data_IF_631590863029
#
_entry.id   IF_631590863029
#
_cell.length_a   1.000
_cell.length_b   1.000
_cell.length_c   1.000
_cell.angle_alpha   90.00
_cell.angle_beta   90.00
_cell.angle_gamma   90.00
#
_symmetry.space_group_name_H-M   'P 1'
#
loop_
_entity.id
_entity.type
_entity.pdbx_description
1 polymer ?
#
# COMPACT_ATOMS: atom_id res chain seq x y z
N UNK A 1 -12.03 -2.55 -12.65
CA UNK A 1 -11.04 -2.15 -12.01
C UNK A 1 -10.41 -1.99 -10.71
N UNK A 2 -11.84 -1.60 -9.90
CA UNK A 2 -11.51 -1.08 -8.45
C UNK A 2 -11.72 -2.59 -7.59
N UNK A 3 -12.21 -3.69 -7.57
CA UNK A 3 -12.22 -4.72 -6.75
C UNK A 3 -10.94 -5.52 -6.61
N UNK A 4 -9.95 -4.88 -6.69
CA UNK A 4 -8.08 -6.19 -6.65
C UNK A 4 -7.30 -5.15 -5.59
N UNK A 5 -7.76 -4.03 -5.82
CA UNK A 5 -7.20 -2.87 -4.80
C UNK A 5 -7.26 -3.71 -3.27
N UNK A 6 -8.63 -3.82 -2.92
CA UNK A 6 -9.20 -4.58 -1.70
C UNK A 6 -8.69 -5.71 -1.59
N UNK A 7 -7.29 -6.23 -1.83
CA UNK A 7 -7.31 -7.90 -2.03
C UNK A 7 -6.24 -7.73 -0.45
N UNK A 8 -5.58 -8.98 -0.22
CA UNK A 8 -4.67 -9.05 1.00
C UNK A 8 -3.10 -9.26 0.37
N UNK A 9 -2.29 -8.69 1.27
CA UNK A 9 -0.99 -9.15 0.70
C UNK A 9 -0.33 -10.45 1.37
N UNK A 10 0.32 -10.80 1.01
CA UNK A 10 1.51 -12.28 1.34
C UNK A 10 1.02 -12.79 2.57
N UNK A 11 0.15 -12.03 3.49
CA UNK A 11 -0.20 -12.31 5.04
C UNK A 11 -1.35 -12.77 5.14
N UNK A 12 -2.15 -13.15 3.94
CA UNK A 12 -3.45 -13.04 4.32
C UNK A 12 -4.61 -12.05 4.35
N UNK A 13 -4.20 -10.92 5.05
CA UNK A 13 -5.31 -10.05 5.53
C UNK A 13 -5.84 -8.63 5.13
N UNK A 14 -7.08 -9.19 4.36
CA UNK A 14 -8.08 -8.04 3.83
C UNK A 14 -8.69 -6.91 4.64
N UNK A 15 -8.27 -7.47 6.06
CA UNK A 15 -9.42 -6.28 6.86
C UNK A 15 -8.63 -6.53 8.20
N UNK A 16 -8.41 -5.37 9.18
CA UNK A 16 -8.14 -5.01 10.36
C UNK A 16 -9.15 -4.23 10.93
N UNK A 17 -9.75 -5.38 12.35
CA UNK A 17 -10.71 -5.19 13.61
C UNK A 17 -10.17 -3.94 13.92
N UNK A 18 -11.11 -3.15 14.46
CA UNK A 18 -10.62 -1.69 15.40
C UNK A 18 -9.23 -2.10 16.48
N UNK A 19 -9.45 -2.86 17.14
CA UNK A 19 -8.55 -3.28 18.49
C UNK A 19 -7.34 -3.21 17.22
N UNK A 20 -6.84 -4.60 16.22
CA UNK A 20 -5.97 -4.38 15.38
C UNK A 20 -5.46 -2.82 14.62
N UNK A 21 -6.27 -2.11 14.21
CA UNK A 21 -5.98 -1.24 13.63
C UNK A 21 -5.00 -0.28 14.46
N UNK A 22 -5.66 0.31 16.14
CA UNK A 22 -4.80 0.63 17.29
C UNK A 22 -3.50 0.16 17.19
N UNK A 23 -3.81 -1.06 17.09
CA UNK A 23 -2.42 -1.86 17.32
C UNK A 23 -1.38 -1.53 16.25
N UNK A 24 -2.12 -1.61 15.08
CA UNK A 24 -1.13 -1.58 14.18
C UNK A 24 -0.49 0.49 13.63
N UNK A 25 -1.02 0.93 14.06
CA UNK A 25 -0.97 2.75 14.07
C UNK A 25 0.50 2.71 15.69
N UNK A 26 -0.25 1.98 16.47
CA UNK A 26 1.40 1.89 17.68
C UNK A 26 2.63 1.53 17.18
N UNK A 27 2.45 0.35 16.33
CA UNK A 27 3.68 0.25 15.61
C UNK A 27 4.19 0.33 14.56
N UNK A 28 3.56 1.52 13.95
CA UNK A 28 4.33 2.31 12.82
C UNK A 28 5.56 2.55 13.39
N UNK A 29 6.75 2.59 12.99
CA UNK A 29 7.83 3.27 13.29
C UNK A 29 8.79 2.62 12.14
N UNK A 30 9.64 3.91 11.31
CA UNK A 30 10.62 3.92 10.60
C UNK A 30 11.82 2.91 11.22
N UNK A 31 11.89 3.26 12.08
CA UNK A 31 13.31 2.81 12.70
C UNK A 31 12.89 0.90 12.91
N UNK A 32 13.73 0.12 12.02
CA UNK A 32 13.56 -1.41 12.27
C UNK A 32 12.49 -2.04 11.35
N UNK A 33 12.30 -0.96 10.65
CA UNK A 33 11.41 -1.82 9.26
C UNK A 33 11.66 -2.45 8.39
N UNK A 34 11.14 -3.31 8.30
CA UNK A 34 11.37 -4.14 6.74
C UNK A 34 9.70 -4.85 5.98
N UNK A 35 10.59 -4.27 4.77
CA UNK A 35 9.21 -4.27 4.45
C UNK A 35 8.92 -5.75 3.59
N UNK A 36 7.50 -6.30 4.06
CA UNK A 36 7.17 -7.85 3.25
C UNK A 36 7.59 -8.00 1.54
N UNK A 37 7.70 -9.08 1.11
CA UNK A 37 7.58 -9.22 -0.22
C UNK A 37 6.19 -9.02 -0.65
N UNK A 38 5.57 -8.44 -1.96
CA UNK A 38 4.56 -8.07 -2.40
C UNK A 38 3.62 -9.60 -3.20
N UNK A 39 2.55 -9.58 -3.07
CA UNK A 39 1.94 -10.49 -3.77
C UNK A 39 1.54 -9.90 -4.96
N UNK A 40 1.90 -11.02 -5.83
CA UNK A 40 1.62 -10.67 -7.55
C UNK A 40 -0.02 -11.22 -7.93
N UNK A 41 -0.47 -10.28 -8.87
CA UNK A 41 -1.81 -10.43 -9.30
C UNK A 41 -1.74 -10.32 -10.92
N UNK A 42 -2.23 -11.11 -11.36
CA UNK A 42 -2.11 -10.76 -12.84
C UNK A 42 -3.75 -10.39 -12.94
N UNK A 43 -3.35 -9.07 -13.81
CA UNK A 43 -4.96 -8.74 -14.53
C UNK A 43 -4.82 -8.29 -16.04
N UNK A 44 -6.06 -9.22 -16.48
CA UNK A 44 -5.73 -9.16 -17.89
C UNK A 44 -5.89 -7.67 -18.33
N UNK A 45 -5.17 -7.40 -19.84
CA UNK A 45 -5.43 -5.99 -20.51
C UNK A 45 -6.98 -6.18 -21.18
N UNK A 46 -8.06 -5.01 -21.24
CA UNK A 46 -8.90 -5.26 -21.81
C UNK A 46 -8.46 -4.91 -23.39
N UNK A 47 -9.35 -6.30 -24.19
CA UNK A 47 -9.29 -6.52 -25.55
C UNK A 47 -7.70 -6.47 -25.79
N UNK A 48 -6.73 -7.44 -24.81
CA UNK A 48 -5.81 -7.88 -25.38
C UNK A 48 -5.57 -9.21 -24.55
N UNK A 49 -4.58 -10.51 -25.00
CA UNK A 49 -3.96 -11.41 -24.42
C UNK A 49 -3.21 -11.20 -23.15
N UNK A 50 -2.10 -10.19 -23.36
CA UNK A 50 -1.45 -9.56 -22.46
C UNK A 50 -2.19 -9.44 -20.86
N UNK A 51 -1.66 -9.67 -20.40
CA UNK A 51 -1.40 -9.12 -18.53
C UNK A 51 -0.66 -8.43 -18.03
N UNK A 52 -0.99 -7.71 -17.13
CA UNK A 52 -0.54 -6.34 -16.33
C UNK A 52 -0.28 -7.24 -14.92
N UNK A 53 1.02 -7.19 -14.75
CA UNK A 53 1.16 -7.72 -12.78
C UNK A 53 0.99 -6.48 -12.22
N UNK A 54 0.05 -6.66 -11.07
CA UNK A 54 -0.01 -5.86 -9.72
C UNK A 54 0.72 -6.51 -8.51
N UNK A 55 1.59 -5.71 -7.80
CA UNK A 55 2.52 -6.14 -6.59
C UNK A 55 1.23 -5.41 -5.62
N UNK A 56 0.93 -6.38 -4.76
CA UNK A 56 0.07 -6.18 -3.55
C UNK A 56 0.44 -6.57 -2.37
N UNK A 57 0.67 -4.67 -1.86
CA UNK A 57 1.56 -5.06 -0.30
C UNK A 57 0.20 -5.35 0.94
N UNK A 58 0.93 -5.57 2.10
CA UNK A 58 0.38 -5.71 3.57
C UNK A 58 -0.51 -4.66 3.68
N UNK A 59 -0.98 -4.80 4.70
CA UNK A 59 -1.60 -3.83 5.30
C UNK A 59 -0.49 -3.10 6.20
N UNK A 60 0.67 -3.18 6.64
CA UNK A 60 1.38 -2.70 7.38
C UNK A 60 2.23 -1.81 6.42
N UNK A 61 2.26 -2.81 5.16
CA UNK A 61 3.30 -1.79 4.28
C UNK A 61 2.70 -0.63 3.32
N UNK A 62 1.22 -0.86 3.69
CA UNK A 62 0.08 0.21 2.91
C UNK A 62 0.18 1.58 3.79
N UNK A 63 0.45 1.27 4.98
CA UNK A 63 0.51 2.16 6.27
C UNK A 63 1.45 2.62 6.69
N UNK A 64 2.00 2.01 5.98
CA UNK A 64 3.84 2.95 6.17
C UNK A 64 3.93 4.16 4.95
N UNK A 65 3.37 3.20 4.04
CA UNK A 65 3.86 4.03 2.84
C UNK A 65 3.14 5.11 2.81
N UNK A 66 1.42 4.94 3.25
CA UNK A 66 0.74 6.19 3.87
C UNK A 66 1.22 7.44 4.86
N UNK A 67 1.96 6.83 5.87
CA UNK A 67 2.41 7.72 6.56
C UNK A 67 4.05 8.41 6.06
N UNK A 68 4.64 7.64 5.12
CA UNK A 68 5.22 8.41 4.45
C UNK A 68 5.40 9.72 3.63
N UNK A 69 4.22 9.13 2.91
CA UNK A 69 3.67 9.64 1.69
C UNK A 69 3.09 11.21 2.40
N UNK A 70 1.89 10.86 3.45
CA UNK A 70 1.45 12.08 4.18
C UNK A 70 2.43 13.10 4.66
N UNK A 71 4.08 13.05 5.13
CA UNK A 71 4.56 13.62 5.51
C UNK A 71 5.83 14.06 4.56
N UNK A 72 5.64 13.41 3.23
CA UNK A 72 6.20 14.21 2.10
C UNK A 72 5.63 14.90 1.48
N UNK A 73 4.51 14.97 1.13
CA UNK A 73 3.34 15.31 0.35
C UNK A 73 3.42 16.75 0.37
N UNK A 74 3.40 17.88 1.49
CA UNK A 74 3.10 19.28 1.96
C UNK A 74 4.65 19.63 1.48
N UNK A 75 5.75 19.06 1.37
CA UNK A 75 6.97 19.55 0.72
C UNK A 75 6.99 19.30 -0.55
N UNK A 76 6.21 18.40 -1.26
CA UNK A 76 6.63 18.32 -2.54
C UNK A 76 5.17 19.14 -3.55
N UNK A 77 4.02 19.24 -2.42
CA UNK A 77 3.17 19.79 -3.26
C UNK A 77 3.84 21.45 -3.53
N UNK A 78 4.59 21.98 -2.40
CA UNK A 78 5.32 22.89 -2.92
C UNK A 78 6.57 23.61 -3.45
N UNK A 79 6.81 22.51 -3.86
CA UNK A 79 7.97 22.45 -4.91
C UNK A 79 7.58 22.41 -5.96
N UNK A 80 6.24 21.61 -6.84
CA UNK A 80 5.80 21.37 -7.56
C UNK A 80 4.82 22.27 -8.46
N UNK A 81 4.30 22.89 -7.44
CA UNK A 81 2.90 23.80 -7.54
C UNK A 81 3.41 25.17 -7.61
N UNK A 82 4.82 25.58 -7.67
CA UNK A 82 5.54 26.78 -7.36
C UNK A 82 6.18 27.16 -9.38
N UNK A 83 4.88 28.24 -9.61
CA UNK A 83 5.26 28.39 -11.26
C UNK A 83 5.58 28.41 -12.01
#
# INVERSE_FOLDING_TARGET
MIHWFNSFGVDGKKALRPNQRLKLAKELALKGYKAKALRRVWIPKPGRDEKRGLGIPTMKDRAMQALVKSALEPYWEAQFEGT
#
